data_IF_177173459045
#
_entry.id   IF_177173459045
#
_cell.length_a   1.000
_cell.length_b   1.000
_cell.length_c   1.000
_cell.angle_alpha   90.00
_cell.angle_beta   90.00
_cell.angle_gamma   90.00
#
_symmetry.space_group_name_H-M   'P 1'
#
loop_
_entity.id
_entity.type
_entity.pdbx_description
1 polymer ?
#
# COMPACT_ATOMS: atom_id res chain seq x y z
N UNK A 1 -30.86 3.69 13.63
CA UNK A 1 -30.94 2.82 13.17
C UNK A 1 -30.52 3.05 11.64
N UNK A 2 -31.01 4.09 10.73
CA UNK A 2 -30.96 4.69 9.78
C UNK A 2 -29.44 5.05 9.34
N UNK A 3 -28.57 5.62 10.63
CA UNK A 3 -27.09 6.08 10.68
C UNK A 3 -26.52 4.85 10.61
N UNK A 4 -26.07 4.31 11.61
CA UNK A 4 -25.59 2.74 11.69
C UNK A 4 -25.69 1.73 10.08
N UNK A 5 -27.29 1.82 9.96
CA UNK A 5 -27.20 1.17 8.44
C UNK A 5 -26.43 2.19 6.92
N UNK A 6 -26.48 3.66 7.10
CA UNK A 6 -25.22 3.87 6.64
C UNK A 6 -24.27 4.02 6.35
N UNK A 7 -23.44 3.79 7.81
CA UNK A 7 -22.26 3.94 8.19
C UNK A 7 -21.73 2.63 7.65
N UNK A 8 -22.71 1.38 7.87
CA UNK A 8 -22.38 -0.23 6.73
C UNK A 8 -22.08 -0.31 5.62
N UNK A 9 -23.21 0.50 4.87
CA UNK A 9 -23.14 0.55 3.63
C UNK A 9 -22.08 1.39 3.09
N UNK A 10 -21.35 2.53 3.49
CA UNK A 10 -20.18 2.85 3.34
C UNK A 10 -19.04 2.20 3.88
N UNK A 11 -18.82 1.27 4.86
CA UNK A 11 -17.69 0.52 4.68
C UNK A 11 -17.49 -0.48 3.85
N UNK A 12 -19.14 -0.83 3.17
CA UNK A 12 -18.84 -2.11 2.40
C UNK A 12 -18.38 -1.52 1.07
N UNK A 13 -19.01 -0.08 0.37
CA UNK A 13 -18.47 0.28 -0.62
C UNK A 13 -16.63 0.64 -0.56
N UNK A 14 -16.53 1.07 0.86
CA UNK A 14 -14.78 1.06 0.80
C UNK A 14 -14.32 -0.11 0.28
N UNK A 15 -14.82 -1.02 1.05
CA UNK A 15 -14.44 -2.55 0.91
C UNK A 15 -14.38 -2.81 -0.52
N UNK A 16 -15.57 -2.66 -1.57
CA UNK A 16 -15.86 -2.96 -2.76
C UNK A 16 -15.09 -2.71 -3.64
N UNK A 17 -14.23 -1.24 -3.42
CA UNK A 17 -13.48 -0.39 -4.13
C UNK A 17 -12.02 -0.77 -3.56
N UNK A 18 -11.72 -1.23 -2.57
CA UNK A 18 -10.30 -1.58 -2.38
C UNK A 18 -10.04 -3.12 -2.57
N UNK A 19 -10.99 -3.85 -2.82
CA UNK A 19 -10.81 -5.40 -3.48
C UNK A 19 -10.98 -5.36 -4.74
N UNK A 20 -11.67 -4.49 -5.76
CA UNK A 20 -11.85 -4.51 -7.36
C UNK A 20 -10.68 -3.88 -8.04
N UNK A 21 -10.30 -5.38 -7.82
CA UNK A 21 -8.53 -5.96 -9.19
C UNK A 21 -8.96 -4.85 -10.35
N UNK A 22 -8.25 -3.73 -10.47
CA UNK A 22 -8.19 -3.07 -11.66
C UNK A 22 -7.59 -3.65 -12.38
N UNK A 23 -8.81 -4.67 -13.26
CA UNK A 23 -8.25 -4.92 -14.69
C UNK A 23 -7.52 -4.21 -15.70
N UNK A 24 -6.79 -4.93 -16.14
CA UNK A 24 -5.62 -4.06 -17.28
C UNK A 24 -4.44 -3.64 -16.68
N UNK A 25 -4.41 -3.53 -15.43
CA UNK A 25 -3.07 -2.85 -14.31
C UNK A 25 -1.82 -4.23 -14.46
N UNK A 26 -0.77 -3.53 -14.87
CA UNK A 26 0.58 -4.53 -14.59
C UNK A 26 0.82 -4.84 -12.90
N UNK A 27 1.19 -5.76 -12.16
CA UNK A 27 2.14 -5.47 -11.45
C UNK A 27 2.65 -4.18 -10.74
N UNK A 28 3.90 -4.00 -11.39
CA UNK A 28 3.99 -2.40 -10.86
C UNK A 28 2.89 -1.22 -10.97
N UNK A 29 1.81 -1.26 -11.30
CA UNK A 29 1.37 0.04 -11.52
C UNK A 29 0.25 -0.49 -9.94
N UNK A 30 0.11 -1.73 -9.61
CA UNK A 30 -0.67 -2.23 -8.33
C UNK A 30 0.27 -1.87 -7.39
N UNK A 31 1.67 -2.30 -7.55
CA UNK A 31 2.57 -2.11 -7.06
C UNK A 31 2.65 -0.63 -6.09
N UNK A 32 2.79 0.27 -7.35
CA UNK A 32 2.88 1.67 -7.10
C UNK A 32 1.56 2.11 -6.00
N UNK A 33 0.88 1.79 -6.64
CA UNK A 33 -0.87 2.56 -6.06
C UNK A 33 -0.49 2.02 -4.69
N UNK A 34 -0.11 0.92 -4.48
CA UNK A 34 -0.42 0.16 -2.74
C UNK A 34 0.73 1.11 -2.01
N UNK A 35 2.19 1.17 -2.56
CA UNK A 35 3.22 1.99 -2.14
C UNK A 35 2.67 3.34 -1.97
N UNK A 36 1.96 4.02 -2.62
CA UNK A 36 1.47 5.33 -2.48
C UNK A 36 0.34 5.67 -1.77
N UNK A 37 -0.34 4.85 -1.99
CA UNK A 37 -1.79 4.89 -0.36
C UNK A 37 -0.77 4.81 0.66
N UNK A 38 -0.01 4.12 1.23
CA UNK A 38 0.44 3.50 2.07
C UNK A 38 2.03 5.16 2.65
N UNK A 39 2.76 5.44 1.77
CA UNK A 39 3.57 6.60 2.19
C UNK A 39 2.51 7.59 2.59
N UNK A 40 1.52 8.08 1.57
CA UNK A 40 0.52 9.35 2.32
C UNK A 40 0.05 9.36 3.61
N UNK A 41 0.22 7.81 3.73
CA UNK A 41 -0.64 7.93 5.33
C UNK A 41 0.80 8.30 6.58
N UNK A 42 2.05 7.92 5.83
CA UNK A 42 3.20 8.52 6.83
C UNK A 42 4.79 7.34 6.42
N UNK A 43 5.51 7.87 7.15
CA UNK A 43 6.83 7.21 6.49
C UNK A 43 6.81 5.81 6.75
N UNK A 44 7.91 4.59 6.02
CA UNK A 44 7.03 3.22 6.71
C UNK A 44 9.00 2.44 6.40
N UNK A 45 9.20 1.75 7.39
CA UNK A 45 10.63 0.77 7.01
C UNK A 45 10.38 -0.15 6.12
N UNK A 46 11.14 -0.49 5.34
CA UNK A 46 11.29 -1.52 4.20
C UNK A 46 10.68 -2.85 4.67
N UNK A 47 11.01 -3.23 5.76
CA UNK A 47 9.97 -4.45 6.39
C UNK A 47 8.78 -4.54 6.69
N UNK A 48 8.38 -3.31 7.15
CA UNK A 48 6.51 -2.84 7.47
C UNK A 48 6.11 -2.88 5.91
N UNK A 49 6.75 -1.90 4.69
CA UNK A 49 6.45 -2.17 3.74
C UNK A 49 5.90 -3.95 3.08
N UNK A 50 7.06 -4.60 3.21
CA UNK A 50 6.93 -5.87 2.66
C UNK A 50 6.01 -6.83 3.57
N UNK A 51 5.97 -6.49 4.78
CA UNK A 51 4.94 -6.92 5.92
C UNK A 51 3.40 -6.96 5.72
N UNK A 52 3.07 -5.82 4.81
CA UNK A 52 2.09 -4.98 5.28
C UNK A 52 0.94 -5.30 3.16
N UNK A 53 2.27 -5.53 2.71
CA UNK A 53 2.07 -6.09 1.01
C UNK A 53 1.44 -7.66 0.47
N UNK A 54 0.51 -7.97 0.23
CA UNK A 54 -0.05 -8.70 -0.45
C UNK A 54 1.25 -9.76 -1.06
N UNK A 55 1.51 -11.49 -0.51
CA UNK A 55 2.30 -12.22 -0.98
C UNK A 55 3.01 -11.91 -2.28
N UNK A 56 1.99 -11.83 -3.21
CA UNK A 56 2.20 -11.79 -4.68
C UNK A 56 2.60 -10.48 -5.30
N UNK A 57 2.72 -9.71 -4.33
CA UNK A 57 3.59 -8.15 -4.66
C UNK A 57 5.19 -8.17 -4.10
N UNK A 58 5.21 -8.82 -2.34
CA UNK A 58 5.71 -8.64 -1.85
C UNK A 58 6.64 -9.71 -2.47
N UNK A 59 6.72 -10.68 -2.56
CA UNK A 59 8.07 -11.78 -3.83
C UNK A 59 7.99 -11.29 -5.55
N UNK A 60 7.75 -9.70 -5.53
CA UNK A 60 7.95 -9.46 -7.52
C UNK A 60 9.69 -8.79 -7.35
N UNK A 61 10.01 -9.43 -8.57
CA UNK A 61 11.06 -8.78 -8.54
C UNK A 61 11.20 -7.14 -9.14
N UNK A 62 10.09 -6.43 -9.24
CA UNK A 62 9.78 -5.12 -9.30
C UNK A 62 9.70 -4.50 -7.91
N UNK A 63 9.25 -4.64 -7.02
CA UNK A 63 9.05 -4.09 -5.67
C UNK A 63 10.18 -3.58 -5.37
N UNK A 64 11.50 -3.45 -5.62
CA UNK A 64 12.81 -2.53 -5.02
C UNK A 64 12.46 -1.47 -5.77
N UNK A 65 12.55 -1.77 -7.13
CA UNK A 65 12.52 -0.40 -8.76
C UNK A 65 11.82 0.45 -8.31
N UNK A 66 9.97 -0.29 -7.98
CA UNK A 66 9.13 0.43 -7.33
C UNK A 66 9.21 1.60 -6.18
N UNK A 67 9.87 1.02 -5.57
CA UNK A 67 10.15 1.92 -4.08
C UNK A 67 10.97 2.83 -4.18
N UNK A 68 12.30 2.70 -4.99
CA UNK A 68 13.17 3.32 -5.58
C UNK A 68 12.28 4.88 -6.13
N UNK A 69 11.17 4.60 -7.03
CA UNK A 69 10.78 5.33 -7.82
C UNK A 69 9.27 6.25 -7.31
N UNK A 70 9.04 5.73 -5.95
CA UNK A 70 8.21 6.42 -5.33
C UNK A 70 8.61 7.23 -3.82
N UNK A 71 9.57 6.23 -3.19
CA UNK A 71 9.83 6.72 -1.80
C UNK A 71 11.51 7.10 -2.07
N UNK A 72 12.09 8.35 -0.88
CA UNK A 72 13.29 8.64 -0.84
C UNK A 72 13.31 7.86 0.60
N UNK A 73 14.70 7.02 0.37
CA UNK A 73 15.16 6.22 2.00
C UNK A 73 15.79 7.73 2.69
N UNK A 74 15.27 7.76 3.56
CA UNK A 74 15.75 8.07 5.11
C UNK A 74 16.46 7.07 5.91
N UNK A 75 17.78 7.20 6.24
CA UNK A 75 18.51 7.23 7.28
C UNK A 75 17.57 7.35 8.66
N UNK A 76 17.40 6.26 9.17
CA UNK A 76 16.84 6.50 10.72
C UNK A 76 17.96 7.27 11.74
N UNK A 77 17.60 8.41 11.92
CA UNK A 77 18.67 9.63 12.76
C UNK A 77 18.73 8.82 14.18
N UNK A 78 19.22 8.04 14.79
CA UNK A 78 19.49 7.08 15.85
C UNK A 78 19.88 5.51 16.52
N UNK A 79 20.07 5.51 14.99
CA UNK A 79 21.41 3.96 15.26
C UNK A 79 22.75 4.28 15.36
N UNK A 80 23.43 4.83 16.34
CA UNK A 80 24.94 4.68 16.92
C UNK A 80 25.43 3.49 16.28
N UNK A 81 26.71 3.65 15.63
CA UNK A 81 27.43 2.30 15.26
C UNK A 81 27.26 1.22 16.39
#
# INVERSE_FOLDING_TARGET
YESALVQDMIILIIQIVKERQLCGLSAADKLKRELIYRLVIGDATHSQIIKALPRSLSESDQLQNTIDMVAVYSKPSGMKP
#
